data_IF_240144487330
#
_entry.id   IF_240144487330
#
_cell.length_a   1.000
_cell.length_b   1.000
_cell.length_c   1.000
_cell.angle_alpha   90.00
_cell.angle_beta   90.00
_cell.angle_gamma   90.00
#
_symmetry.space_group_name_H-M   'P 1'
#
loop_
_entity.id
_entity.type
_entity.pdbx_description
1 polymer ?
#
# COMPACT_ATOMS: atom_id res chain seq x y z
N UNK A 1 15.14 17.73 -11.23
CA UNK A 1 15.61 16.84 -11.56
C UNK A 1 15.26 15.52 -10.88
N UNK A 2 15.33 15.67 -9.14
CA UNK A 2 15.14 14.58 -8.46
C UNK A 2 14.01 14.42 -8.48
N UNK A 3 13.05 14.88 -7.95
CA UNK A 3 11.92 14.52 -7.77
C UNK A 3 10.96 13.93 -9.18
N UNK A 4 11.94 14.51 -10.76
CA UNK A 4 11.43 13.61 -11.71
C UNK A 4 11.87 12.31 -11.61
N UNK A 5 13.37 11.92 -10.82
CA UNK A 5 13.57 10.79 -11.07
C UNK A 5 12.58 9.64 -9.80
N UNK A 6 12.18 10.10 -8.76
CA UNK A 6 11.31 9.67 -8.08
C UNK A 6 9.80 9.22 -8.83
N UNK A 7 9.45 10.38 -9.38
CA UNK A 7 7.98 9.95 -9.92
C UNK A 7 8.54 8.77 -10.91
N UNK A 8 9.29 8.72 -11.65
CA UNK A 8 9.64 7.53 -12.36
C UNK A 8 9.49 6.26 -12.08
N UNK A 9 10.63 6.24 -10.78
CA UNK A 9 10.25 4.94 -10.03
C UNK A 9 9.12 4.77 -9.19
N UNK A 10 8.17 5.59 -8.84
CA UNK A 10 6.67 5.54 -8.47
C UNK A 10 6.05 4.74 -9.63
N UNK A 11 6.10 5.00 -10.84
CA UNK A 11 5.83 4.90 -12.29
C UNK A 11 5.62 3.71 -12.46
N UNK A 12 7.15 2.70 -12.88
CA UNK A 12 7.66 1.84 -13.22
C UNK A 12 7.31 1.12 -11.60
N UNK A 13 6.91 1.10 -10.45
CA UNK A 13 6.64 -0.02 -9.30
C UNK A 13 4.64 0.27 -9.68
N UNK A 14 4.22 1.19 -9.98
CA UNK A 14 2.45 1.12 -10.35
C UNK A 14 2.36 0.20 -11.58
N UNK A 15 3.61 -0.39 -12.50
CA UNK A 15 3.56 -1.24 -13.55
C UNK A 15 3.39 -2.27 -12.97
N UNK A 16 3.93 -2.39 -11.75
CA UNK A 16 4.17 -4.08 -11.33
C UNK A 16 3.00 -4.54 -11.84
N UNK A 17 3.51 -6.07 -12.05
CA UNK A 17 2.51 -7.00 -12.44
C UNK A 17 2.71 -8.26 -12.20
N UNK A 18 3.12 -9.00 -11.50
CA UNK A 18 4.08 -10.24 -11.26
C UNK A 18 3.02 -11.32 -11.69
N UNK A 19 3.47 -12.40 -12.59
CA UNK A 19 2.51 -13.48 -13.17
C UNK A 19 1.99 -14.45 -11.95
N UNK A 20 3.06 -14.68 -11.06
CA UNK A 20 2.54 -15.43 -9.83
C UNK A 20 2.79 -14.45 -8.48
N UNK A 21 1.72 -14.18 -7.89
CA UNK A 21 1.69 -14.10 -6.53
C UNK A 21 2.35 -14.65 -5.60
N UNK A 22 3.21 -14.87 -5.11
CA UNK A 22 4.50 -15.50 -4.28
C UNK A 22 4.55 -14.89 -3.06
N UNK A 23 5.23 -15.61 -1.63
CA UNK A 23 5.26 -14.97 -0.40
C UNK A 23 6.53 -14.15 -1.05
N UNK A 24 7.72 -14.32 -1.05
CA UNK A 24 8.83 -13.35 -2.14
C UNK A 24 8.37 -12.39 -2.34
N UNK A 25 7.67 -12.68 -3.11
CA UNK A 25 7.05 -11.22 -4.18
C UNK A 25 6.69 -10.22 -3.48
N UNK A 26 5.46 -10.69 -2.26
CA UNK A 26 4.70 -10.11 -1.41
C UNK A 26 5.49 -9.71 -0.99
N UNK A 27 6.49 -9.79 0.08
CA UNK A 27 7.76 -9.59 0.65
C UNK A 27 8.42 -8.11 0.03
N UNK A 28 8.97 -8.29 -1.50
CA UNK A 28 9.66 -7.68 -2.08
C UNK A 28 8.55 -5.92 -2.74
N UNK A 29 7.62 -6.62 -3.18
CA UNK A 29 6.77 -5.75 -2.83
C UNK A 29 6.49 -4.76 -2.00
N UNK A 30 5.86 -5.06 -0.34
CA UNK A 30 6.15 -4.18 0.65
C UNK A 30 7.26 -3.74 0.96
N UNK A 31 8.53 -4.52 0.88
CA UNK A 31 9.69 -3.41 0.96
C UNK A 31 10.13 -2.05 -0.13
N UNK A 32 9.60 -2.40 -1.42
CA UNK A 32 9.50 -1.77 -2.56
C UNK A 32 8.71 0.00 -2.22
N UNK A 33 7.58 -0.55 -1.80
CA UNK A 33 6.43 0.59 -1.43
C UNK A 33 7.27 1.30 0.10
N UNK A 34 7.47 0.59 0.72
CA UNK A 34 7.99 1.43 2.35
C UNK A 34 9.17 2.35 1.61
N UNK A 35 9.97 1.81 1.14
CA UNK A 35 11.57 2.25 0.41
C UNK A 35 10.60 3.38 -0.28
N UNK A 36 9.92 3.43 -1.36
CA UNK A 36 9.28 4.71 -1.87
C UNK A 36 8.62 5.55 -0.97
N UNK A 37 7.41 5.26 0.11
CA UNK A 37 7.43 6.16 0.84
C UNK A 37 8.04 6.86 1.94
N UNK A 38 9.31 6.07 2.30
CA UNK A 38 10.27 6.88 2.86
C UNK A 38 11.07 7.87 2.30
N UNK A 39 11.19 7.26 0.89
CA UNK A 39 11.93 8.98 0.06
C UNK A 39 11.19 10.09 -0.01
N UNK A 40 9.81 9.57 -0.04
CA UNK A 40 8.86 10.93 -0.71
C UNK A 40 8.65 11.82 0.62
N UNK A 41 8.23 11.02 1.94
CA UNK A 41 8.54 11.56 3.41
C UNK A 41 9.74 12.28 3.49
N UNK A 42 10.92 12.14 3.23
CA UNK A 42 11.81 12.92 3.24
C UNK A 42 11.90 13.94 2.18
N UNK A 43 11.17 13.64 1.21
CA UNK A 43 11.45 14.81 -0.18
C UNK A 43 10.32 16.14 0.80
N UNK A 44 8.99 15.78 1.19
CA UNK A 44 8.02 16.07 1.98
C UNK A 44 8.75 16.94 2.96
N UNK A 45 9.27 16.28 3.94
CA UNK A 45 10.27 17.35 4.86
C UNK A 45 10.79 18.21 4.69
N UNK A 46 11.76 17.80 3.18
CA UNK A 46 12.30 19.10 2.54
C UNK A 46 11.61 20.46 1.73
N UNK A 47 10.40 19.93 1.97
CA UNK A 47 9.52 20.80 1.03
C UNK A 47 8.90 21.61 2.14
N UNK A 48 8.36 21.07 3.04
CA UNK A 48 7.55 21.76 4.26
C UNK A 48 9.14 22.54 5.14
N UNK A 49 10.22 22.41 5.08
CA UNK A 49 11.31 23.42 5.36
C UNK A 49 12.10 24.35 4.20
N UNK A 50 11.51 24.56 3.43
CA UNK A 50 11.47 25.64 2.50
C UNK A 50 10.48 26.23 2.15
N UNK A 51 9.07 25.85 2.62
CA UNK A 51 7.55 26.56 2.84
C UNK A 51 7.94 27.26 4.00
N UNK A 52 8.33 27.31 4.97
CA UNK A 52 8.70 27.50 6.33
C UNK A 52 9.91 28.57 6.30
N UNK A 53 11.14 28.61 5.13
CA UNK A 53 11.50 29.85 5.28
C UNK A 53 11.48 30.29 3.95
N UNK A 54 10.36 30.34 2.71
CA UNK A 54 10.06 31.37 2.31
C UNK A 54 8.70 32.41 3.09
N UNK A 55 7.83 31.51 3.81
CA UNK A 55 6.96 32.14 4.53
C UNK A 55 7.86 33.22 5.84
N UNK A 56 8.58 32.92 6.11
CA UNK A 56 9.71 33.74 7.10
C UNK A 56 10.29 35.16 6.41
N UNK A 57 10.35 34.76 5.07
CA UNK A 57 11.05 35.78 3.78
C UNK A 57 9.71 36.53 3.15
N UNK A 58 8.25 36.34 3.92
CA UNK A 58 6.99 37.01 3.24
C UNK A 58 6.87 36.20 1.56
N UNK A 59 7.72 35.83 1.04
CA UNK A 59 7.45 34.72 -0.24
C UNK A 59 6.20 34.17 0.01
N UNK A 60 5.43 34.21 -1.33
CA UNK A 60 4.81 33.22 -1.48
C UNK A 60 5.22 31.85 -1.70
N UNK A 61 4.36 30.77 -0.58
CA UNK A 61 4.62 29.26 -0.61
C UNK A 61 4.49 28.84 -1.79
N UNK A 62 5.76 27.95 -2.26
CA UNK A 62 5.46 27.15 -2.80
C UNK A 62 4.50 25.83 -2.90
N UNK A 63 3.92 25.22 -4.35
CA UNK A 63 2.56 24.20 -3.56
C UNK A 63 3.19 22.72 -3.64
N UNK A 64 4.42 22.68 -4.17
CA UNK A 64 5.14 21.13 -4.86
C UNK A 64 4.10 20.45 -4.77
N UNK A 65 3.12 20.99 -6.12
CA UNK A 65 2.02 19.80 -6.91
C UNK A 65 2.35 18.52 -7.15
N UNK A 66 3.86 18.43 -7.55
CA UNK A 66 4.18 17.19 -8.10
C UNK A 66 4.32 16.04 -7.46
N UNK A 67 4.79 16.57 -6.01
CA UNK A 67 5.31 15.19 -4.64
C UNK A 67 3.78 15.86 -4.26
N UNK A 68 3.01 16.32 -3.47
CA UNK A 68 1.73 15.60 -3.11
C UNK A 68 1.42 15.08 -4.43
N UNK A 69 1.06 15.05 -5.11
CA UNK A 69 0.40 14.26 -6.33
C UNK A 69 1.05 12.53 -6.20
N UNK A 70 2.30 12.63 -5.95
CA UNK A 70 3.32 11.35 -5.90
C UNK A 70 2.91 10.86 -4.26
N UNK A 71 2.79 11.56 -3.37
CA UNK A 71 2.13 10.84 -1.94
C UNK A 71 0.83 10.58 -1.61
N UNK A 72 -0.31 11.22 -2.62
CA UNK A 72 -1.05 10.74 -3.13
C UNK A 72 -1.63 8.91 -3.76
N UNK A 73 -0.65 9.36 -4.68
CA UNK A 73 -0.64 7.80 -5.63
C UNK A 73 0.40 6.73 -4.93
N UNK A 74 0.93 6.70 -4.40
CA UNK A 74 1.61 5.84 -3.34
C UNK A 74 1.15 5.43 -1.95
N UNK A 75 0.20 6.33 -1.74
CA UNK A 75 -0.51 5.63 -0.76
C UNK A 75 -1.35 4.31 -0.58
N UNK A 76 -2.02 4.44 -1.94
CA UNK A 76 -3.07 2.90 -1.80
C UNK A 76 -2.42 1.91 -2.52
N UNK A 77 -0.79 1.92 -3.15
CA UNK A 77 -0.20 0.71 -3.31
C UNK A 77 0.07 0.30 -1.85
N UNK A 78 1.29 1.05 -0.98
CA UNK A 78 1.12 0.83 0.28
C UNK A 78 0.01 -0.12 0.87
N UNK A 79 -1.09 0.77 1.31
CA UNK A 79 -2.25 -0.08 1.82
C UNK A 79 -2.52 -1.68 0.98
N UNK A 80 -2.62 -1.68 -0.37
CA UNK A 80 -2.70 -2.65 -0.89
C UNK A 80 -1.54 -4.26 -0.77
N UNK A 81 -0.01 -3.69 -0.57
CA UNK A 81 0.79 -4.79 -0.60
C UNK A 81 0.83 -5.00 1.10
N UNK A 82 0.85 -3.96 2.01
CA UNK A 82 0.66 -4.78 3.55
C UNK A 82 -0.57 -5.51 3.86
N UNK A 83 -1.98 -5.05 3.46
CA UNK A 83 -3.24 -5.94 3.32
C UNK A 83 -2.82 -7.29 3.21
N UNK A 84 -2.34 -7.34 1.56
CA UNK A 84 -2.23 -9.03 0.91
C UNK A 84 -1.22 -10.01 1.52
N UNK A 85 -0.19 -9.12 1.80
CA UNK A 85 1.21 -9.78 2.83
C UNK A 85 0.62 -10.28 4.30
N UNK A 86 -0.46 -9.15 5.19
CA UNK A 86 -0.81 -9.71 5.92
C UNK A 86 -1.61 -10.86 6.14
N UNK A 87 -2.80 -10.73 5.03
CA UNK A 87 -3.66 -11.40 4.85
C UNK A 87 -3.31 -13.05 4.89
N UNK A 88 -1.86 -13.13 4.11
CA UNK A 88 -1.11 -13.86 3.49
C UNK A 88 -0.48 -14.88 4.95
N UNK A 89 0.04 -14.11 5.35
CA UNK A 89 0.85 -14.56 6.84
C UNK A 89 -0.20 -14.67 7.92
N UNK A 90 -1.70 -14.34 8.01
CA UNK A 90 -2.34 -14.36 9.01
C UNK A 90 -2.87 -15.42 8.96
N UNK A 91 -3.40 -16.07 7.33
CA UNK A 91 -4.19 -17.15 6.89
C UNK A 91 -3.45 -18.74 7.44
N UNK A 92 -1.92 -18.34 7.46
CA UNK A 92 -0.91 -19.26 7.20
C UNK A 92 -1.32 -19.58 9.21
N UNK A 93 -1.62 -18.14 9.86
CA UNK A 93 -1.14 -19.01 11.66
C UNK A 93 -2.56 -19.43 11.79
N UNK A 94 -3.86 -18.61 10.87
CA UNK A 94 -4.99 -19.17 11.68
C UNK A 94 -5.55 -20.32 10.92
N UNK A 95 -4.84 -20.85 9.99
CA UNK A 95 -5.47 -22.08 9.26
C UNK A 95 -4.16 -23.31 9.65
N UNK A 96 -3.09 -23.23 9.65
CA UNK A 96 -2.43 -24.15 10.32
C UNK A 96 -1.60 -24.13 11.79
N UNK A 97 -2.10 -23.13 12.42
CA UNK A 97 -1.33 -22.58 13.69
C UNK A 97 -1.92 -23.27 14.79
N UNK A 98 -1.53 -23.52 16.16
CA UNK A 98 -2.72 -23.90 17.05
C UNK A 98 -3.42 -23.15 17.75
N UNK A 99 -4.85 -23.51 17.09
CA UNK A 99 -5.72 -22.64 18.12
C UNK A 99 -5.81 -22.42 19.61
N UNK A 100 -5.07 -22.64 20.46
CA UNK A 100 -5.25 -22.26 21.79
C UNK A 100 -5.20 -21.15 22.28
N UNK A 101 -4.63 -20.22 21.36
CA UNK A 101 -4.23 -19.03 21.36
C UNK A 101 -4.84 -17.89 20.29
N UNK A 102 -5.57 -18.49 19.72
CA UNK A 102 -6.19 -17.78 19.07
C UNK A 102 -7.65 -17.24 19.33
N UNK A 103 -7.59 -15.77 19.28
CA UNK A 103 -9.30 -14.93 19.29
C UNK A 103 -9.98 -15.28 18.41
N UNK A 104 -11.07 -15.97 18.29
CA UNK A 104 -12.32 -15.52 16.91
C UNK A 104 -12.75 -14.49 16.79
N UNK A 105 -12.88 -13.99 17.52
CA UNK A 105 -13.94 -12.18 17.29
C UNK A 105 -12.94 -11.00 16.85
N UNK A 106 -11.35 -11.64 17.18
CA UNK A 106 -10.03 -10.60 16.56
C UNK A 106 -9.90 -11.02 14.92
N UNK A 107 -10.21 -12.16 15.18
CA UNK A 107 -9.70 -13.36 13.62
C UNK A 107 -11.15 -12.14 12.58
N UNK A 108 -12.31 -12.45 13.12
CA UNK A 108 -13.02 -12.14 12.54
C UNK A 108 -13.17 -10.78 11.97
N UNK A 109 -12.75 -9.69 12.99
CA UNK A 109 -12.74 -8.14 12.62
C UNK A 109 -11.70 -8.17 11.45
N UNK A 110 -10.51 -8.79 12.07
CA UNK A 110 -9.30 -8.21 10.96
C UNK A 110 -9.75 -9.07 9.35
N UNK A 111 -10.16 -10.30 9.19
CA UNK A 111 -10.34 -10.74 7.76
C UNK A 111 -11.97 -9.86 7.47
N UNK A 112 -12.71 -9.25 7.81
CA UNK A 112 -13.59 -8.30 7.75
C UNK A 112 -13.08 -6.80 7.04
N UNK A 113 -12.01 -6.43 8.23
CA UNK A 113 -11.73 -5.31 7.40
C UNK A 113 -10.49 -5.02 6.28
N UNK A 114 -9.99 -6.45 6.28
CA UNK A 114 -9.06 -6.55 5.01
C UNK A 114 -9.69 -6.76 3.74
N UNK A 115 -11.16 -7.57 3.49
CA UNK A 115 -11.99 -7.43 2.55
C UNK A 115 -12.44 -6.42 2.23
N UNK A 116 -13.02 -4.97 3.15
CA UNK A 116 -13.43 -4.02 2.73
C UNK A 116 -12.23 -3.58 2.17
N UNK A 117 -10.93 -3.16 2.59
CA UNK A 117 -9.71 -2.42 2.18
C UNK A 117 -9.51 -2.71 0.95
N UNK A 118 -9.46 -4.30 0.66
CA UNK A 118 -9.18 -4.54 -0.89
C UNK A 118 -10.92 -4.45 -1.78
N UNK A 119 -11.22 -4.33 -1.61
CA UNK A 119 -12.66 -3.96 -1.63
C UNK A 119 -12.96 -2.32 -2.63
N UNK A 120 -12.07 -1.36 -1.81
CA UNK A 120 -11.75 -0.02 -1.57
C UNK A 120 -10.88 0.13 -2.57
N UNK A 121 -9.58 -0.54 -2.72
CA UNK A 121 -8.59 -0.60 -3.67
C UNK A 121 -8.72 -1.02 -4.93
N UNK A 122 -9.64 -2.25 -5.13
CA UNK A 122 -9.86 -2.55 -6.52
C UNK A 122 -10.69 -1.45 -7.62
N UNK A 123 -11.27 -0.77 -6.35
CA UNK A 123 -11.68 0.32 -7.01
C UNK A 123 -11.07 1.95 -7.10
N UNK A 124 -10.28 2.03 -6.05
CA UNK A 124 -8.97 3.36 -6.53
C UNK A 124 -8.13 2.86 -7.34
N UNK A 125 -7.69 1.46 -7.90
CA UNK A 125 -6.74 1.19 -8.65
C UNK A 125 -6.95 0.48 -10.11
N UNK A 126 -8.14 1.04 -10.10
CA UNK A 126 -9.10 0.85 -11.34
C UNK A 126 -8.12 1.10 -12.92
N UNK A 127 -7.72 1.75 -12.58
CA UNK A 127 -6.64 2.21 -13.59
C UNK A 127 -5.38 1.42 -13.79
N UNK A 128 -4.86 1.00 -12.99
CA UNK A 128 -4.20 0.04 -13.01
C UNK A 128 -4.36 -1.31 -12.83
N UNK A 129 -4.45 -2.30 -14.06
CA UNK A 129 -4.76 -3.29 -14.19
C UNK A 129 -4.33 -4.38 -13.22
N UNK A 130 -2.60 -4.82 -12.88
CA UNK A 130 -1.77 -5.27 -12.25
C UNK A 130 -2.34 -4.93 -10.75
N UNK A 131 -2.76 -4.36 -10.09
CA UNK A 131 -2.77 -3.77 -8.35
C UNK A 131 -4.22 -4.36 -8.74
N UNK A 132 -5.21 -3.96 -9.54
CA UNK A 132 -6.93 -4.33 -9.33
C UNK A 132 -6.82 -5.64 -9.37
N UNK A 133 -6.17 -6.42 -10.24
CA UNK A 133 -6.21 -8.15 -10.27
C UNK A 133 -5.46 -8.42 -9.00
N UNK A 134 -4.26 -8.05 -8.23
CA UNK A 134 -4.60 -8.44 -7.39
C UNK A 134 -5.18 -8.42 -6.01
N UNK A 135 -6.05 -7.27 -5.62
CA UNK A 135 -6.90 -6.34 -5.17
C UNK A 135 -7.98 -7.37 -5.09
N UNK A 136 -8.29 -7.75 -6.24
CA UNK A 136 -9.73 -8.78 -6.42
C UNK A 136 -9.49 -10.02 -5.99
N UNK A 137 -8.25 -10.48 -6.35
CA UNK A 137 -7.45 -12.34 -6.04
C UNK A 137 -7.65 -12.04 -4.60
N UNK A 138 -6.73 -11.54 -3.94
CA UNK A 138 -6.73 -11.32 -2.68
C UNK A 138 -8.04 -11.65 -1.85
N UNK A 139 -8.82 -10.86 -2.34
CA UNK A 139 -10.21 -10.00 -1.61
C UNK A 139 -11.36 -11.54 -1.66
N UNK A 140 -10.79 -12.29 -3.01
CA UNK A 140 -11.71 -13.46 -2.98
C UNK A 140 -11.15 -14.40 -2.36
N UNK A 141 -9.73 -14.47 -1.91
CA UNK A 141 -9.43 -15.31 -1.07
C UNK A 141 -10.05 -15.28 0.43
N UNK A 142 -9.77 -14.20 0.66
CA UNK A 142 -10.44 -13.55 2.06
C UNK A 142 -11.85 -13.74 2.16
N UNK A 143 -13.00 -13.88 1.07
CA UNK A 143 -14.11 -14.06 1.09
C UNK A 143 -14.22 -15.61 1.08
N UNK A 144 -13.74 -16.34 0.52
CA UNK A 144 -13.45 -17.46 0.80
C UNK A 144 -13.44 -18.41 2.43
N UNK A 145 -12.57 -17.39 3.16
CA UNK A 145 -11.75 -17.57 3.94
C UNK A 145 -13.28 -17.24 5.38
N UNK A 146 -13.65 -16.09 4.80
CA UNK A 146 -14.99 -15.82 6.01
C UNK A 146 -15.78 -16.53 5.94
N UNK A 147 -16.04 -17.67 5.34
CA UNK A 147 -16.96 -18.85 5.41
C UNK A 147 -16.55 -20.02 6.16
N UNK A 148 -15.13 -19.69 6.55
CA UNK A 148 -15.19 -20.90 7.81
C UNK A 148 -14.67 -20.48 8.93
N UNK A 149 -15.30 -19.04 9.37
CA UNK A 149 -15.52 -18.16 10.46
C UNK A 149 -17.14 -18.03 11.26
#
# INVERSE_FOLDING_TARGET
QVLMEHQKELEVFRKKDPPILTMEEMVESVHAVEALSKLLAKDKQTADAINTEEQLLDFEQTPFLILMNMLNQVEPFDLLWHTVLEFHQSYEKWYYGSFKNLDADEIKESVENMWRVLYKLAKTLFDVPGSKRIAEMVRAKVEKFKQFL
#
